data_IF_657201631348
#
_entry.id   IF_657201631348
#
_cell.length_a   1.000
_cell.length_b   1.000
_cell.length_c   1.000
_cell.angle_alpha   90.00
_cell.angle_beta   90.00
_cell.angle_gamma   90.00
#
_symmetry.space_group_name_H-M   'P 1'
#
loop_
_entity.id
_entity.type
_entity.pdbx_description
1 polymer ?
#
# COMPACT_ATOMS: atom_id res chain seq x y z
N UNK A 1 11.28 2.64 21.39
CA UNK A 1 10.24 2.51 20.22
C UNK A 1 9.76 3.35 19.46
N UNK A 2 8.28 4.12 20.69
CA UNK A 2 7.49 5.61 20.07
C UNK A 2 8.34 6.56 19.35
N UNK A 3 9.53 6.86 19.71
CA UNK A 3 10.56 7.95 18.88
C UNK A 3 11.00 7.38 17.49
N UNK A 4 10.84 5.93 17.11
CA UNK A 4 11.14 5.22 15.53
C UNK A 4 9.92 5.36 15.04
N UNK A 5 8.74 5.44 15.59
CA UNK A 5 7.63 5.26 14.64
C UNK A 5 7.07 7.15 14.75
N UNK A 6 7.28 7.95 15.36
CA UNK A 6 7.09 9.64 15.64
C UNK A 6 8.41 10.02 15.76
N UNK A 7 8.82 10.20 14.95
CA UNK A 7 10.88 10.75 14.91
C UNK A 7 10.30 12.43 14.76
N UNK A 8 11.30 12.66 16.11
CA UNK A 8 11.55 14.51 16.51
C UNK A 8 11.97 15.01 15.33
N UNK A 9 13.14 14.51 14.39
CA UNK A 9 13.08 14.88 13.10
C UNK A 9 13.27 14.26 12.31
N UNK A 10 12.59 14.80 10.84
CA UNK A 10 12.29 14.09 9.82
C UNK A 10 13.46 14.17 8.81
N UNK A 11 14.24 13.00 8.71
CA UNK A 11 15.48 13.11 8.31
C UNK A 11 15.86 11.92 7.57
N UNK A 12 16.85 11.59 6.79
CA UNK A 12 17.04 10.84 5.75
C UNK A 12 18.11 9.38 6.19
N UNK A 13 18.38 9.01 7.68
CA UNK A 13 18.52 8.55 8.46
C UNK A 13 17.71 7.19 8.68
N UNK A 14 18.07 6.04 8.27
CA UNK A 14 17.25 5.00 8.59
C UNK A 14 18.24 3.69 9.30
N UNK A 15 17.89 3.79 10.32
CA UNK A 15 18.84 2.47 11.43
C UNK A 15 17.84 0.99 11.40
N UNK A 16 16.77 1.18 10.97
CA UNK A 16 16.25 -0.24 10.84
C UNK A 16 16.74 -1.34 9.70
N UNK A 17 16.30 -2.36 10.00
CA UNK A 17 16.65 -3.41 8.72
C UNK A 17 16.39 -3.39 7.52
N UNK A 18 17.43 -3.35 7.06
CA UNK A 18 17.59 -3.03 5.29
C UNK A 18 16.69 -3.95 4.16
N UNK A 19 15.99 -5.21 4.71
CA UNK A 19 15.03 -5.85 4.18
C UNK A 19 13.50 -4.96 4.49
N UNK A 20 12.92 -4.68 5.54
CA UNK A 20 12.17 -3.34 5.90
C UNK A 20 11.79 -2.03 4.59
N UNK A 21 13.44 -1.52 4.94
CA UNK A 21 13.99 -0.66 3.48
C UNK A 21 13.54 -1.12 2.07
N UNK A 22 13.91 -2.27 1.76
CA UNK A 22 13.68 -2.57 0.29
C UNK A 22 12.49 -3.31 -0.32
N UNK A 23 11.43 -3.67 0.91
CA UNK A 23 10.71 -3.72 1.20
C UNK A 23 9.59 -3.23 0.66
N UNK A 24 9.33 -1.80 1.35
CA UNK A 24 9.09 -0.42 1.17
C UNK A 24 9.24 0.12 0.00
N UNK A 25 10.38 -0.15 -0.92
CA UNK A 25 10.18 1.12 -1.84
C UNK A 25 9.88 -0.25 -2.94
N UNK A 26 9.20 -1.31 -3.01
CA UNK A 26 8.71 -2.62 -3.45
C UNK A 26 6.95 -2.17 -3.04
N UNK A 27 6.99 -1.97 -2.31
CA UNK A 27 5.44 -1.70 -1.83
C UNK A 27 5.44 -0.15 -2.71
N UNK A 28 5.98 0.74 -2.17
CA UNK A 28 6.01 1.87 -3.05
C UNK A 28 5.52 1.97 -4.37
N UNK A 29 6.22 1.41 -5.50
CA UNK A 29 6.09 0.38 -6.96
C UNK A 29 4.70 0.24 -7.17
N UNK A 30 4.40 -0.55 -6.52
CA UNK A 30 3.05 -1.54 -6.59
C UNK A 30 2.49 -0.67 -6.07
N UNK A 31 1.99 0.54 -5.24
CA UNK A 31 1.39 1.38 -5.12
C UNK A 31 0.96 2.07 -6.22
N UNK A 32 2.48 2.69 -6.70
CA UNK A 32 2.34 3.58 -8.00
C UNK A 32 1.97 2.73 -9.18
N UNK A 33 2.02 2.06 -9.43
CA UNK A 33 1.69 0.73 -10.52
C UNK A 33 0.26 0.52 -10.55
N UNK A 34 -0.29 0.09 -9.17
CA UNK A 34 -1.77 0.35 -9.31
C UNK A 34 -3.10 1.77 -9.49
N UNK A 35 -2.25 2.72 -8.82
CA UNK A 35 -2.87 3.78 -9.01
C UNK A 35 -2.95 3.96 -10.38
N UNK A 36 -1.40 3.79 -11.63
CA UNK A 36 -2.00 4.20 -12.85
C UNK A 36 -3.00 3.43 -13.49
N UNK A 37 -3.16 1.93 -12.99
CA UNK A 37 -4.13 1.32 -13.37
C UNK A 37 -5.51 1.79 -13.29
N UNK A 38 -6.07 2.59 -12.48
CA UNK A 38 -7.11 2.85 -11.59
C UNK A 38 -7.54 4.05 -12.36
N UNK A 39 -6.08 4.85 -12.92
CA UNK A 39 -6.69 6.55 -13.74
C UNK A 39 -6.66 5.83 -15.22
N UNK A 40 -5.83 4.95 -15.91
CA UNK A 40 -5.18 4.83 -17.16
C UNK A 40 -6.26 3.59 -17.71
N UNK A 41 -6.36 2.48 -17.07
CA UNK A 41 -6.99 1.45 -17.71
C UNK A 41 -8.74 1.93 -18.09
N UNK A 42 -9.66 1.02 -19.20
CA UNK A 42 -11.00 1.23 -19.57
C UNK A 42 -11.55 0.97 -18.67
N UNK A 43 -11.22 0.56 -17.84
CA UNK A 43 -12.33 -0.25 -16.30
C UNK A 43 -11.65 0.29 -15.47
N UNK A 44 -10.81 0.94 -15.06
CA UNK A 44 -10.22 0.98 -13.98
C UNK A 44 -9.53 0.12 -13.40
N UNK A 45 -9.82 -1.08 -13.80
CA UNK A 45 -9.37 -2.59 -13.45
C UNK A 45 -10.79 -3.08 -12.54
N UNK A 46 -11.50 -2.37 -12.78
CA UNK A 46 -12.80 -2.92 -11.97
C UNK A 46 -13.67 -4.28 -12.27
N UNK A 47 -13.36 -4.82 -13.21
CA UNK A 47 -13.69 -5.45 -14.23
C UNK A 47 -12.60 -6.48 -13.97
N UNK A 48 -11.61 -5.77 -14.96
CA UNK A 48 -10.44 -7.13 -15.64
C UNK A 48 -9.58 -7.76 -14.57
N UNK A 49 -9.64 -6.53 -13.59
CA UNK A 49 -8.33 -7.31 -11.98
C UNK A 49 -9.55 -7.53 -10.84
N UNK A 50 -10.40 -6.49 -10.75
CA UNK A 50 -11.72 -6.90 -9.39
C UNK A 50 -12.72 -7.62 -9.29
N UNK A 51 -12.30 -7.97 -10.68
CA UNK A 51 -14.18 -9.14 -11.10
C UNK A 51 -15.61 -8.75 -10.68
N UNK A 52 -15.13 -7.02 -10.57
CA UNK A 52 -16.83 -6.75 -10.92
C UNK A 52 -17.67 -6.76 -11.85
N UNK A 53 -18.82 -7.08 -11.86
CA UNK A 53 -19.42 -7.27 -13.27
C UNK A 53 -20.09 -5.84 -13.93
N UNK A 54 -19.26 -5.75 -14.30
CA UNK A 54 -19.70 -4.39 -14.99
C UNK A 54 -20.24 -4.62 -16.12
N UNK A 55 -20.22 -5.22 -16.99
CA UNK A 55 -21.49 -5.48 -17.93
C UNK A 55 -22.89 -6.36 -17.33
N UNK A 56 -23.29 -6.20 -16.32
CA UNK A 56 -24.28 -6.58 -15.75
C UNK A 56 -24.99 -5.22 -15.25
N UNK A 57 -24.57 -3.84 -15.05
CA UNK A 57 -24.36 -2.89 -15.00
C UNK A 57 -25.53 -2.17 -15.96
N UNK A 58 -26.08 -1.25 -15.49
CA UNK A 58 -26.66 -0.14 -16.46
C UNK A 58 -25.24 0.42 -17.26
N UNK A 59 -25.12 1.28 -18.21
CA UNK A 59 -24.46 1.96 -18.67
C UNK A 59 -23.64 2.97 -17.70
N UNK A 60 -24.45 3.84 -16.97
CA UNK A 60 -24.09 5.14 -15.85
C UNK A 60 -23.73 4.39 -14.75
N UNK A 61 -24.14 3.11 -14.86
CA UNK A 61 -23.59 2.46 -13.55
C UNK A 61 -22.45 2.24 -13.74
N UNK A 62 -22.22 1.59 -14.88
CA UNK A 62 -20.78 1.07 -15.09
C UNK A 62 -19.30 2.50 -15.32
N UNK A 63 -19.72 3.06 -15.63
CA UNK A 63 -18.99 4.44 -15.98
C UNK A 63 -19.37 4.86 -14.36
N UNK A 64 -20.02 5.16 -13.74
CA UNK A 64 -19.96 5.91 -12.04
C UNK A 64 -18.61 4.69 -11.56
N UNK A 65 -18.79 3.64 -11.51
CA UNK A 65 -18.01 2.47 -10.92
C UNK A 65 -16.10 2.93 -11.51
N UNK A 66 -16.51 2.93 -12.82
CA UNK A 66 -14.77 3.48 -13.44
C UNK A 66 -14.84 4.82 -12.94
N UNK A 67 -15.30 5.69 -13.12
CA UNK A 67 -14.75 7.34 -12.24
C UNK A 67 -14.67 7.33 -11.27
N UNK A 68 -15.32 6.08 -10.14
CA UNK A 68 -15.03 6.05 -8.75
C UNK A 68 -13.33 5.65 -8.69
N UNK A 69 -13.46 4.08 -9.19
CA UNK A 69 -12.22 3.87 -9.66
C UNK A 69 -11.11 5.09 -10.05
N UNK A 70 -11.02 5.92 -11.04
CA UNK A 70 -9.84 6.74 -11.23
C UNK A 70 -9.58 8.06 -10.14
N UNK A 71 -10.81 8.21 -9.64
CA UNK A 71 -10.58 8.92 -8.26
C UNK A 71 -10.13 7.98 -7.42
N UNK A 72 -10.16 6.95 -7.02
CA UNK A 72 -9.51 6.52 -5.56
C UNK A 72 -7.94 5.93 -6.56
N UNK A 73 -7.81 6.09 -7.77
CA UNK A 73 -6.60 6.12 -8.66
C UNK A 73 -5.43 7.54 -8.18
N UNK A 74 -5.89 8.09 -8.49
CA UNK A 74 -5.57 9.63 -7.92
C UNK A 74 -5.20 9.69 -6.26
N UNK A 75 -5.86 9.28 -5.60
CA UNK A 75 -5.52 9.41 -3.95
C UNK A 75 -4.76 8.26 -3.98
N UNK A 76 -4.82 6.82 -4.45
CA UNK A 76 -3.20 6.20 -4.08
C UNK A 76 -2.43 6.56 -4.75
N UNK A 77 -2.41 7.53 -5.89
CA UNK A 77 -0.96 7.82 -6.26
C UNK A 77 -0.24 9.11 -5.41
N UNK A 78 -1.31 10.32 -4.93
CA UNK A 78 -1.14 10.66 -3.81
C UNK A 78 -0.10 10.16 -2.98
N UNK A 79 -0.58 8.89 -2.24
CA UNK A 79 0.04 8.30 -1.48
C UNK A 79 1.49 7.41 -1.65
N UNK A 80 1.08 7.34 -3.32
CA UNK A 80 2.48 6.58 -3.73
C UNK A 80 3.13 7.28 -3.51
N UNK A 81 3.55 8.82 -4.06
CA UNK A 81 4.19 9.75 -4.28
C UNK A 81 4.82 10.45 -2.65
N UNK A 82 4.44 10.20 -1.75
CA UNK A 82 4.44 10.46 -0.52
C UNK A 82 5.27 9.15 0.22
N UNK A 83 5.40 7.65 -0.30
CA UNK A 83 5.58 6.88 0.12
C UNK A 83 7.73 6.86 -0.77
N UNK A 84 7.17 7.39 -2.39
CA UNK A 84 8.37 7.42 -2.63
C UNK A 84 9.24 8.36 -1.84
N UNK A 85 9.19 9.50 -1.76
CA UNK A 85 9.42 10.87 -0.79
C UNK A 85 9.84 10.15 0.43
N UNK A 86 9.52 9.49 0.78
CA UNK A 86 9.88 8.84 2.32
C UNK A 86 10.93 8.08 2.25
N UNK A 87 10.61 7.14 1.12
CA UNK A 87 11.71 6.07 0.39
C UNK A 87 13.53 6.91 0.32
N UNK A 88 12.95 7.83 -0.48
CA UNK A 88 14.10 8.08 -1.04
C UNK A 88 14.77 9.23 -0.22
N UNK A 89 14.15 10.15 0.23
CA UNK A 89 14.48 11.69 1.09
C UNK A 89 14.00 11.75 2.40
N UNK A 90 13.50 11.01 3.08
CA UNK A 90 12.97 11.19 4.27
C UNK A 90 12.87 9.44 5.10
N UNK A 91 13.71 9.20 4.87
CA UNK A 91 13.48 7.42 5.34
C UNK A 91 13.66 7.33 6.85
N UNK A 92 13.48 7.71 7.98
CA UNK A 92 13.27 7.83 9.18
C UNK A 92 11.51 7.86 9.66
N UNK A 93 10.79 8.25 8.49
CA UNK A 93 9.80 7.92 8.52
C UNK A 93 8.86 6.64 8.32
N UNK A 94 9.88 6.01 7.68
CA UNK A 94 9.50 4.51 6.90
C UNK A 94 8.62 3.47 8.10
N UNK A 95 9.31 3.30 9.57
CA UNK A 95 8.34 2.34 10.17
C UNK A 95 7.21 3.46 10.28
N UNK A 96 6.30 4.79 10.75
CA UNK A 96 5.12 5.25 10.30
C UNK A 96 4.70 5.20 9.41
N UNK A 97 5.05 5.14 8.41
CA UNK A 97 4.47 4.39 6.71
C UNK A 97 4.10 3.12 7.16
N UNK A 98 4.64 2.33 7.42
CA UNK A 98 4.42 0.68 7.57
C UNK A 98 3.33 0.81 8.28
N UNK A 99 2.86 1.02 9.37
CA UNK A 99 1.57 1.76 10.63
C UNK A 99 0.78 1.85 9.94
N UNK A 100 0.77 2.94 9.29
CA UNK A 100 -0.13 3.31 8.21
C UNK A 100 -0.86 2.41 6.81
N UNK A 101 0.22 1.57 6.75
CA UNK A 101 -0.12 0.52 5.23
C UNK A 101 -0.83 -0.15 6.45
N UNK A 102 -0.50 -1.25 7.32
CA UNK A 102 -1.21 -1.78 8.59
C UNK A 102 -2.47 -1.56 8.77
N UNK A 103 -2.63 -0.23 9.25
CA UNK A 103 -3.90 0.62 9.45
C UNK A 103 -5.21 0.55 8.15
N UNK A 104 -4.81 0.61 7.22
CA UNK A 104 -5.24 1.29 6.23
C UNK A 104 -5.57 -0.26 5.67
N UNK A 105 -5.10 -1.34 5.72
CA UNK A 105 -5.39 -2.90 5.11
C UNK A 105 -6.26 -3.51 5.80
N UNK A 106 -6.15 -3.43 7.05
CA UNK A 106 -6.92 -3.97 8.11
C UNK A 106 -8.16 -3.31 8.09
N UNK A 107 -8.20 -2.20 7.77
CA UNK A 107 -9.40 -1.69 7.63
C UNK A 107 -10.18 -1.98 6.41
N UNK A 108 -9.57 -1.98 5.05
CA UNK A 108 -10.13 -2.55 3.96
C UNK A 108 -10.70 -3.80 4.31
N UNK A 109 -9.95 -4.63 4.68
CA UNK A 109 -10.55 -6.41 5.24
C UNK A 109 -11.54 -6.23 6.09
N UNK A 110 -11.53 -4.84 7.25
CA UNK A 110 -12.98 -5.29 8.40
C UNK A 110 -13.83 -4.45 6.85
N UNK A 111 -14.00 -3.79 6.42
CA UNK A 111 -15.23 -3.09 5.59
C UNK A 111 -15.29 -4.04 4.59
N UNK A 112 -15.05 -4.95 4.19
CA UNK A 112 -15.11 -6.09 3.23
C UNK A 112 -16.50 -6.55 4.03
N UNK A 113 -16.32 -6.97 5.26
CA UNK A 113 -17.17 -7.22 6.00
C UNK A 113 -18.79 -6.82 6.14
N UNK A 114 -18.39 -5.43 5.96
CA UNK A 114 -19.62 -4.54 6.30
C UNK A 114 -20.33 -4.56 5.15
N UNK A 115 -19.52 -4.37 3.92
CA UNK A 115 -19.90 -3.44 2.50
C UNK A 115 -19.16 -4.29 1.75
N UNK A 116 -19.64 -5.84 1.43
CA UNK A 116 -18.90 -6.65 0.34
C UNK A 116 -20.07 -6.12 -1.41
N UNK A 117 -18.92 -5.83 -2.20
CA UNK A 117 -19.63 -6.42 -3.55
C UNK A 117 -19.81 -7.71 -4.32
N UNK A 118 -20.90 -7.89 -5.20
CA UNK A 118 -20.33 -9.33 -5.85
C UNK A 118 -19.96 -9.10 -6.59
N UNK A 119 -18.92 -10.27 -7.20
CA UNK A 119 -17.94 -10.48 -7.65
C UNK A 119 -17.75 -11.76 -8.07
N UNK A 120 -17.53 -11.90 -10.16
CA UNK A 120 -17.44 -13.04 -10.78
C UNK A 120 -16.02 -13.83 -10.41
N UNK A 121 -15.68 -13.70 -9.34
CA UNK A 121 -14.56 -14.40 -9.08
C UNK A 121 -13.51 -13.62 -7.85
N UNK A 122 -12.09 -14.48 -7.71
CA UNK A 122 -11.44 -13.98 -6.26
C UNK A 122 -10.80 -13.28 -7.01
N UNK A 123 -10.44 -11.78 -7.15
CA UNK A 123 -9.21 -11.01 -7.22
C UNK A 123 -8.15 -11.22 -6.86
N UNK A 124 -7.31 -10.66 -7.89
CA UNK A 124 -5.67 -11.19 -7.42
C UNK A 124 -5.53 -10.34 -6.40
N UNK A 125 -5.68 -9.32 -6.30
CA UNK A 125 -5.53 -8.43 -5.02
C UNK A 125 -6.11 -8.95 -3.57
N UNK A 126 -7.19 -9.55 -3.68
CA UNK A 126 -7.67 -10.16 -2.51
C UNK A 126 -6.53 -10.92 -1.75
N UNK A 127 -6.20 -11.82 -2.97
CA UNK A 127 -4.72 -13.27 -2.13
C UNK A 127 -3.72 -12.53 -2.03
N UNK A 128 -3.50 -11.54 -2.57
CA UNK A 128 -2.38 -10.15 -2.58
C UNK A 128 -2.45 -10.03 -1.01
N UNK A 129 -3.96 -9.51 -0.63
CA UNK A 129 -3.66 -9.13 0.91
C UNK A 129 -3.48 -9.81 1.96
N UNK A 130 -4.34 -11.01 1.54
CA UNK A 130 -3.87 -12.06 2.94
C UNK A 130 -2.38 -12.67 3.00
N UNK A 131 -1.65 -12.32 2.31
CA UNK A 131 -0.02 -12.44 2.07
C UNK A 131 0.48 -11.58 2.94
N UNK A 132 0.20 -9.85 2.38
CA UNK A 132 0.99 -9.17 2.58
C UNK A 132 0.11 -8.56 4.59
N UNK A 133 -1.23 -8.83 4.71
CA UNK A 133 -1.56 -8.61 6.04
C UNK A 133 -0.84 -9.55 7.07
N UNK A 134 0.43 -10.33 6.82
CA UNK A 134 1.06 -10.76 8.16
C UNK A 134 2.62 -10.48 7.29
N UNK A 135 2.65 -9.94 6.19
CA UNK A 135 4.27 -9.02 5.74
C UNK A 135 4.41 -8.00 6.30
N UNK A 136 2.94 -6.87 6.64
CA UNK A 136 3.62 -5.59 7.25
C UNK A 136 3.50 -5.83 8.18
N UNK A 137 3.28 -6.22 9.30
CA UNK A 137 3.68 -6.30 10.88
C UNK A 137 5.15 -6.83 10.69
N UNK A 138 5.60 -7.53 10.17
CA UNK A 138 6.97 -8.89 10.26
C UNK A 138 7.84 -6.96 9.25
N UNK A 139 7.15 -7.00 8.57
CA UNK A 139 8.49 -5.20 8.07
C UNK A 139 8.37 -4.14 9.02
N UNK A 140 6.91 -4.10 9.48
CA UNK A 140 7.19 -3.05 10.59
C UNK A 140 7.80 -3.26 11.56
N UNK A 141 7.98 -4.33 12.28
CA UNK A 141 9.10 -4.52 13.32
C UNK A 141 10.35 -4.97 13.10
N UNK A 142 10.45 -5.63 12.02
CA UNK A 142 12.04 -5.39 11.11
C UNK A 142 12.35 -3.81 11.13
N UNK A 143 11.67 -2.63 10.92
CA UNK A 143 11.74 -1.33 10.62
C UNK A 143 12.12 -0.84 11.97
N UNK A 144 11.23 -1.02 13.21
CA UNK A 144 11.94 -0.76 14.34
C UNK A 144 12.89 -1.34 14.80
N UNK A 145 13.74 -2.33 14.35
CA UNK A 145 14.98 -3.39 15.08
C UNK A 145 15.67 -2.24 14.51
N UNK A 146 17.40 -2.21 15.30
CA UNK A 146 18.73 -1.64 14.88
C UNK A 146 19.10 -2.88 14.07
N UNK A 147 19.67 -2.16 12.71
CA UNK A 147 20.55 -3.45 11.95
C UNK A 147 21.56 -3.49 12.73
N UNK A 148 22.03 -4.23 13.49
CA UNK A 148 23.30 -4.57 14.10
C UNK A 148 24.19 -4.93 12.87
N UNK A 149 25.04 -3.76 12.34
CA UNK A 149 25.96 -3.72 11.26
C UNK A 149 26.83 -3.85 12.52
N UNK A 150 27.83 -4.85 12.78
CA UNK A 150 28.80 -5.08 13.19
C UNK A 150 30.04 -3.96 12.89
N UNK A 151 30.25 -2.94 13.76
CA UNK A 151 31.74 -2.42 12.84
C UNK A 151 32.71 -3.43 12.36
N UNK A 152 33.42 -3.38 11.33
CA UNK A 152 35.16 -3.87 11.10
C UNK A 152 35.75 -2.95 12.31
N UNK A 153 36.24 -4.35 13.41
CA UNK A 153 37.31 -3.63 14.21
C UNK A 153 38.57 -3.26 13.63
N UNK A 154 38.75 -1.94 13.84
CA UNK A 154 39.96 -1.26 13.55
C UNK A 154 41.25 -2.01 12.93
#
# INVERSE_FOLDING_TARGET
>A
MFERIFPRQVNNIYSGNKLALYFFFLITLITIGRSCVHIFSADGGAQSIATIPLDSFTQGGAEAVVYIFAQWGIAQLMVGLIYLLVALRYRSLIPLMYGFIFLEWSSRMGLSFLKSIETTGTAPAAIGQLVLVILIPLMFYLSLRQSTRRTPSD
#
